data_IF_800091488176
#
_entry.id   IF_800091488176
#
_cell.length_a   1.000
_cell.length_b   1.000
_cell.length_c   1.000
_cell.angle_alpha   90.00
_cell.angle_beta   90.00
_cell.angle_gamma   90.00
#
_symmetry.space_group_name_H-M   'P 1'
#
loop_
_entity.id
_entity.type
_entity.pdbx_description
1 polymer ?
#
# COMPACT_ATOMS: atom_id res chain seq x y z
N UNK A 1 -27.68 17.31 18.30
CA UNK A 1 -26.72 17.64 19.03
C UNK A 1 -25.68 16.80 19.33
N UNK A 2 -24.37 16.77 19.46
CA UNK A 2 -23.57 16.13 19.67
C UNK A 2 -23.36 15.85 21.11
N UNK A 3 -23.24 14.26 21.36
CA UNK A 3 -22.92 14.14 23.04
C UNK A 3 -21.78 13.14 22.70
N UNK A 4 -20.86 13.81 23.60
CA UNK A 4 -19.39 13.23 23.98
C UNK A 4 -18.66 13.17 25.25
N UNK A 5 -18.10 12.01 25.55
CA UNK A 5 -16.74 12.45 26.68
C UNK A 5 -15.08 12.78 26.55
N UNK A 6 -15.37 13.84 27.29
CA UNK A 6 -13.43 13.88 27.46
C UNK A 6 -12.75 12.81 26.83
N UNK A 7 -11.84 12.56 26.52
CA UNK A 7 -10.93 11.98 26.08
C UNK A 7 -10.34 11.24 27.17
N UNK A 8 -9.81 12.61 27.91
CA UNK A 8 -9.06 12.23 29.36
C UNK A 8 -9.74 11.86 30.33
N UNK A 9 -10.47 13.24 30.70
CA UNK A 9 -11.56 12.90 32.10
C UNK A 9 -12.88 12.24 32.04
N UNK A 10 -13.09 11.51 30.85
CA UNK A 10 -14.62 11.07 30.78
C UNK A 10 -15.54 12.46 30.95
N UNK A 11 -15.52 13.21 31.41
CA UNK A 11 -16.61 13.85 31.51
C UNK A 11 -17.76 13.84 30.14
N UNK A 12 -18.73 13.99 30.49
CA UNK A 12 -20.04 13.86 29.60
C UNK A 12 -19.91 15.69 28.84
N UNK A 13 -19.98 15.81 27.64
CA UNK A 13 -20.61 17.14 27.27
C UNK A 13 -22.40 16.78 26.31
N UNK A 14 -22.78 18.04 25.98
CA UNK A 14 -23.64 17.82 24.93
C UNK A 14 -23.73 19.39 24.54
N UNK A 15 -23.05 19.23 22.92
CA UNK A 15 -23.08 20.52 22.10
C UNK A 15 -23.58 20.45 20.62
N UNK A 16 -24.16 22.22 20.51
CA UNK A 16 -24.59 22.01 18.81
C UNK A 16 -23.97 21.28 18.01
N UNK A 17 -24.67 20.83 17.26
CA UNK A 17 -24.07 20.34 15.78
C UNK A 17 -22.94 21.40 14.82
N UNK A 18 -23.28 22.71 15.45
CA UNK A 18 -22.92 23.84 14.82
C UNK A 18 -21.07 23.76 15.11
N UNK A 19 -20.67 23.33 16.11
CA UNK A 19 -19.35 23.35 16.61
C UNK A 19 -18.75 21.97 16.01
N UNK A 20 -19.44 20.94 15.50
CA UNK A 20 -19.07 19.73 14.92
C UNK A 20 -17.25 20.21 14.35
N UNK A 21 -16.27 18.97 14.60
CA UNK A 21 -15.01 19.38 14.01
C UNK A 21 -14.22 20.46 14.55
N UNK A 22 -15.04 21.65 15.31
CA UNK A 22 -13.97 22.85 15.86
C UNK A 22 -12.89 21.91 16.96
N UNK A 23 -11.98 22.65 17.31
CA UNK A 23 -10.99 22.51 18.22
C UNK A 23 -11.69 23.17 19.42
N UNK A 24 -11.42 22.38 20.85
CA UNK A 24 -11.95 23.03 22.29
C UNK A 24 -10.63 22.22 23.06
N UNK A 25 -11.07 23.41 24.52
CA UNK A 25 -10.82 22.44 25.55
C UNK A 25 -11.86 22.29 26.32
N UNK A 26 -11.47 20.89 27.09
CA UNK A 26 -12.30 20.69 28.62
C UNK A 26 -12.24 21.54 29.38
N UNK A 27 -13.52 21.65 29.80
CA UNK A 27 -13.72 23.01 30.99
C UNK A 27 -13.33 22.16 32.17
N UNK A 28 -13.04 20.50 32.36
CA UNK A 28 -12.58 19.96 34.13
C UNK A 28 -11.08 19.91 33.98
N UNK A 29 -11.11 19.69 32.94
CA UNK A 29 -9.46 19.32 32.92
C UNK A 29 -8.39 20.10 32.15
N UNK A 30 -8.92 20.66 31.30
CA UNK A 30 -7.70 21.95 30.44
C UNK A 30 -7.50 21.27 28.71
N UNK A 31 -7.79 19.94 28.98
CA UNK A 31 -7.12 19.33 27.81
C UNK A 31 -7.86 19.89 26.46
N UNK A 32 -6.74 19.76 25.74
CA UNK A 32 -7.47 20.27 24.13
C UNK A 32 -7.57 19.34 23.23
N UNK A 33 -9.08 18.59 22.50
CA UNK A 33 -9.34 18.41 21.65
C UNK A 33 -10.02 18.45 20.88
N UNK A 34 -10.70 17.34 19.14
CA UNK A 34 -11.75 18.12 18.52
C UNK A 34 -12.98 17.38 18.54
N UNK A 35 -14.19 18.25 18.44
CA UNK A 35 -15.39 18.05 18.69
C UNK A 35 -15.57 16.74 17.29
N UNK A 36 -16.01 15.64 17.75
CA UNK A 36 -16.50 14.86 16.91
C UNK A 36 -17.31 15.61 16.26
N UNK A 37 -17.43 15.24 14.56
CA UNK A 37 -18.41 15.76 13.59
C UNK A 37 -18.98 14.26 14.18
N UNK A 38 -20.56 14.54 13.71
CA UNK A 38 -21.26 13.45 13.06
C UNK A 38 -21.08 13.06 11.65
N UNK A 39 -20.65 11.34 11.79
CA UNK A 39 -20.00 11.06 9.96
C UNK A 39 -21.17 11.00 9.54
N UNK A 40 -20.67 12.01 8.10
CA UNK A 40 -21.10 12.13 7.39
C UNK A 40 -21.38 10.62 6.99
N UNK A 41 -22.44 9.99 7.11
CA UNK A 41 -21.91 8.81 6.01
C UNK A 41 -21.37 8.77 4.87
N UNK A 42 -20.38 8.12 4.56
CA UNK A 42 -20.08 8.17 2.99
C UNK A 42 -21.03 7.28 2.46
N UNK A 43 -20.98 7.55 1.12
CA UNK A 43 -21.84 6.70 0.95
C UNK A 43 -20.82 5.60 0.28
N UNK A 44 -20.35 4.53 0.84
CA UNK A 44 -19.86 3.67 0.58
C UNK A 44 -19.76 3.39 -0.44
N UNK A 45 -19.01 3.89 -1.90
CA UNK A 45 -18.99 3.24 -3.05
C UNK A 45 -19.07 1.92 -2.90
N UNK A 46 -19.22 0.50 -3.39
CA UNK A 46 -18.50 -0.65 -3.25
C UNK A 46 -17.51 -0.58 -3.61
N UNK A 47 -15.56 -1.19 -2.84
CA UNK A 47 -14.79 -1.15 -3.30
C UNK A 47 -15.22 -2.37 -4.34
N UNK A 48 -14.91 -2.47 -5.82
CA UNK A 48 -14.50 -3.19 -6.43
C UNK A 48 -13.43 -4.45 -6.21
N UNK A 49 -13.56 -5.67 -5.80
CA UNK A 49 -12.42 -6.39 -5.87
C UNK A 49 -11.81 -6.14 -7.59
N UNK A 50 -10.51 -5.83 -7.55
CA UNK A 50 -10.06 -6.04 -9.47
C UNK A 50 -10.14 -7.96 -9.37
N UNK A 51 -11.26 -8.14 -9.60
CA UNK A 51 -11.63 -8.81 -10.37
C UNK A 51 -11.49 -8.54 -11.86
N UNK A 52 -9.82 -8.82 -12.27
CA UNK A 52 -9.19 -8.58 -13.29
C UNK A 52 -9.91 -9.38 -14.19
N UNK A 53 -10.39 -8.69 -15.03
CA UNK A 53 -11.95 -9.42 -15.68
C UNK A 53 -10.45 -10.76 -16.25
N UNK A 54 -11.06 -12.17 -16.21
CA UNK A 54 -10.72 -13.38 -17.11
C UNK A 54 -11.73 -12.97 -18.25
N UNK A 55 -11.30 -12.66 -19.83
CA UNK A 55 -12.29 -12.88 -20.47
C UNK A 55 -10.65 -13.06 -21.61
N UNK A 56 -9.93 -13.86 -21.35
CA UNK A 56 -8.70 -14.29 -22.74
C UNK A 56 -8.71 -15.59 -22.37
N UNK A 57 -9.60 -16.25 -23.05
CA UNK A 57 -8.66 -17.44 -23.81
C UNK A 57 -8.36 -17.12 -24.76
N UNK A 58 -6.74 -16.88 -24.78
CA UNK A 58 -5.88 -16.56 -25.25
C UNK A 58 -4.71 -17.51 -25.67
N UNK A 59 -4.77 -18.64 -26.60
CA UNK A 59 -4.21 -19.59 -27.19
C UNK A 59 -2.30 -19.07 -26.43
N UNK A 60 -2.14 -20.27 -25.60
CA UNK A 60 -1.09 -20.57 -25.61
C UNK A 60 0.21 -20.30 -26.63
N UNK A 61 0.00 -19.72 -27.88
CA UNK A 61 1.07 -19.99 -29.26
C UNK A 61 1.63 -18.72 -28.66
N UNK A 62 2.88 -18.65 -27.64
CA UNK A 62 4.06 -17.84 -28.04
C UNK A 62 4.06 -16.15 -27.48
N UNK A 63 3.55 -16.57 -26.22
CA UNK A 63 3.73 -15.07 -25.42
C UNK A 63 5.65 -15.14 -25.53
N UNK A 64 5.98 -14.23 -26.18
CA UNK A 64 8.04 -13.93 -26.07
C UNK A 64 7.96 -13.70 -24.48
N UNK A 65 8.47 -14.77 -23.72
CA UNK A 65 8.97 -14.64 -22.68
C UNK A 65 9.89 -13.17 -22.59
N UNK A 66 9.04 -12.31 -21.24
CA UNK A 66 9.39 -11.20 -21.24
C UNK A 66 10.81 -11.31 -20.02
N UNK A 67 11.65 -10.23 -20.44
CA UNK A 67 12.81 -10.42 -19.60
C UNK A 67 12.67 -9.43 -17.90
N UNK A 68 12.05 -10.44 -17.26
CA UNK A 68 11.72 -9.76 -16.07
C UNK A 68 12.81 -10.17 -15.08
N UNK A 69 13.92 -10.50 -15.36
CA UNK A 69 15.07 -11.35 -14.76
C UNK A 69 16.19 -9.81 -14.95
N UNK A 70 16.28 -9.74 -16.30
CA UNK A 70 16.81 -8.39 -16.76
C UNK A 70 16.60 -6.85 -16.42
N UNK A 71 15.37 -6.53 -16.23
CA UNK A 71 14.63 -5.39 -15.34
C UNK A 71 14.51 -5.33 -13.88
N UNK A 72 14.35 -6.63 -13.25
CA UNK A 72 15.06 -6.44 -11.81
C UNK A 72 16.42 -5.80 -11.35
N UNK A 73 16.79 -6.79 -12.28
CA UNK A 73 18.44 -6.48 -12.20
C UNK A 73 19.25 -5.45 -12.36
N UNK A 74 18.73 -4.56 -13.46
CA UNK A 74 18.79 -3.42 -14.07
C UNK A 74 18.04 -2.28 -12.85
N UNK A 75 16.76 -3.00 -12.54
CA UNK A 75 16.04 -1.81 -11.10
C UNK A 75 16.91 -2.03 -9.64
N UNK A 76 17.62 -2.84 -9.94
CA UNK A 76 18.70 -3.10 -8.56
C UNK A 76 19.51 -2.00 -8.59
N UNK A 77 19.97 -2.47 -9.90
CA UNK A 77 21.38 -1.59 -10.32
C UNK A 77 21.23 -0.15 -10.25
N UNK A 78 20.46 0.99 -10.67
CA UNK A 78 20.00 1.42 -10.44
C UNK A 78 19.48 2.23 -9.38
N UNK A 79 19.26 1.58 -8.60
CA UNK A 79 18.74 1.97 -6.99
C UNK A 79 19.97 1.89 -6.29
N UNK A 80 20.91 0.49 -6.85
CA UNK A 80 22.50 0.78 -5.81
C UNK A 80 22.32 -0.05 -4.60
N UNK A 81 23.43 -0.45 -4.66
CA UNK A 81 23.91 -1.14 -3.23
C UNK A 81 23.36 -0.51 -1.96
N UNK A 82 22.90 -1.45 -1.00
CA UNK A 82 23.05 -1.21 0.37
C UNK A 82 24.04 -1.30 1.29
N UNK A 83 24.53 -0.27 2.16
CA UNK A 83 23.40 0.60 2.71
C UNK A 83 24.04 2.39 1.91
N UNK A 84 22.63 2.53 0.86
CA UNK A 84 22.37 3.34 0.09
C UNK A 84 22.70 5.10 1.12
N UNK A 85 23.18 6.20 0.11
CA UNK A 85 23.53 7.43 0.65
C UNK A 85 22.92 7.93 -0.35
N UNK A 86 21.45 8.91 0.04
CA UNK A 86 20.93 10.07 -0.78
C UNK A 86 21.10 10.96 -0.71
N UNK A 87 21.43 11.83 -2.24
CA UNK A 87 21.53 13.61 -1.46
C UNK A 87 20.28 14.31 -1.51
N UNK A 88 20.17 15.26 -1.08
CA UNK A 88 19.36 16.54 -0.28
C UNK A 88 17.90 16.06 -1.16
N UNK A 89 17.59 15.76 -2.62
CA UNK A 89 16.80 15.71 -3.62
C UNK A 89 16.17 14.77 -3.48
N UNK A 90 16.70 13.89 -3.66
CA UNK A 90 16.49 12.53 -3.57
C UNK A 90 16.31 12.10 -2.12
N UNK A 91 16.58 12.70 -0.97
CA UNK A 91 15.67 12.34 0.28
C UNK A 91 14.63 12.83 0.26
N UNK A 92 14.71 14.18 0.12
CA UNK A 92 13.11 14.68 -0.35
C UNK A 92 12.18 14.01 -1.07
N UNK A 93 12.66 13.76 -2.20
CA UNK A 93 11.64 12.99 -3.26
C UNK A 93 11.10 11.41 -2.71
N UNK A 94 12.15 11.02 -2.07
CA UNK A 94 11.58 9.75 -1.40
C UNK A 94 10.69 10.21 -0.16
N UNK A 95 11.01 10.65 0.70
CA UNK A 95 9.88 11.14 1.59
C UNK A 95 8.66 11.52 2.02
N UNK A 96 7.88 11.08 2.83
CA UNK A 96 6.51 11.12 2.75
C UNK A 96 5.61 12.27 3.21
N UNK A 97 5.36 13.39 2.55
CA UNK A 97 4.79 14.66 3.57
C UNK A 97 3.72 14.22 4.41
N UNK A 98 4.13 14.02 5.85
CA UNK A 98 3.13 14.31 7.30
C UNK A 98 2.31 15.09 7.33
N UNK A 99 2.12 15.84 6.25
CA UNK A 99 1.57 17.28 7.04
C UNK A 99 -0.04 17.77 6.90
N UNK A 100 -0.71 16.46 6.14
CA UNK A 100 -2.32 16.42 6.48
C UNK A 100 -2.88 15.01 6.45
N UNK A 101 -2.11 14.35 5.91
CA UNK A 101 -2.69 12.65 6.37
C UNK A 101 -2.66 12.65 8.09
N UNK A 102 -2.03 13.12 9.07
CA UNK A 102 -1.51 13.08 10.39
C UNK A 102 -2.91 13.71 10.91
N UNK A 103 -3.85 14.44 10.54
CA UNK A 103 -4.57 15.06 11.50
C UNK A 103 -5.82 13.88 11.90
N UNK A 104 -6.25 13.01 11.04
CA UNK A 104 -7.22 11.73 11.05
C UNK A 104 -5.97 10.41 11.00
N UNK A 105 -5.21 10.17 10.85
CA UNK A 105 -4.11 8.75 10.32
C UNK A 105 -3.47 8.73 11.96
N UNK A 106 -3.72 9.66 13.34
CA UNK A 106 -2.07 9.26 14.18
C UNK A 106 -2.48 7.43 14.75
N UNK A 107 -3.63 6.93 14.97
CA UNK A 107 -3.82 5.80 15.19
C UNK A 107 -4.20 4.66 14.34
N UNK A 108 -3.61 4.64 13.08
CA UNK A 108 -3.63 3.96 12.30
C UNK A 108 -1.94 3.42 12.22
N UNK A 109 -1.68 1.90 12.34
CA UNK A 109 -1.11 1.19 11.82
C UNK A 109 -0.11 1.23 10.76
N UNK A 110 -0.74 1.84 9.97
CA UNK A 110 0.33 1.92 8.64
C UNK A 110 1.30 3.56 8.70
N UNK A 111 0.65 4.35 10.11
CA UNK A 111 1.81 5.51 10.65
C UNK A 111 2.86 4.90 10.72
N UNK A 112 3.25 3.60 11.37
CA UNK A 112 4.28 2.85 11.65
C UNK A 112 5.19 2.44 10.86
N UNK A 113 4.61 2.22 8.69
CA UNK A 113 5.29 2.46 7.95
C UNK A 113 5.95 3.70 7.65
N UNK A 114 5.00 4.64 7.43
CA UNK A 114 5.36 5.97 7.33
C UNK A 114 5.71 7.01 8.32
N UNK A 115 6.44 5.74 9.47
CA UNK A 115 7.51 6.90 9.82
C UNK A 115 9.00 7.45 9.29
N UNK A 116 9.23 8.43 8.80
CA UNK A 116 10.50 8.80 7.73
C UNK A 116 11.48 8.06 8.41
N UNK A 117 11.93 8.05 10.02
CA UNK A 117 13.31 6.85 9.70
C UNK A 117 13.10 5.58 9.46
N UNK A 118 11.96 4.77 9.35
CA UNK A 118 11.69 3.62 8.94
C UNK A 118 11.76 3.57 7.53
N UNK A 119 10.96 4.93 7.00
CA UNK A 119 10.99 4.81 5.30
C UNK A 119 12.28 4.97 5.15
N UNK A 120 13.23 5.63 5.05
CA UNK A 120 14.40 6.17 5.10
C UNK A 120 15.16 4.43 5.35
N UNK A 121 14.78 3.79 6.28
CA UNK A 121 16.02 2.76 6.38
C UNK A 121 15.45 1.62 5.84
N UNK A 122 14.18 1.52 5.09
CA UNK A 122 13.51 0.44 4.03
C UNK A 122 14.67 1.54 2.51
N UNK A 123 14.54 2.51 2.54
CA UNK A 123 15.01 2.87 1.03
C UNK A 123 17.03 2.97 1.43
N UNK A 124 17.30 2.81 2.28
CA UNK A 124 18.95 2.89 2.50
C UNK A 124 19.29 1.23 2.88
N UNK A 125 18.23 0.60 3.40
CA UNK A 125 19.20 -1.35 3.55
C UNK A 125 18.09 -1.96 3.11
N UNK A 126 16.98 -1.92 2.22
CA UNK A 126 15.84 -3.01 1.65
C UNK A 126 16.32 -3.08 0.38
N UNK A 127 15.98 -4.15 0.03
CA UNK A 127 16.09 -5.17 -1.01
C UNK A 127 15.11 -4.92 -1.99
N UNK A 128 15.40 -4.88 -3.63
CA UNK A 128 14.73 -4.96 -4.56
C UNK A 128 14.33 -6.04 -5.02
N UNK A 129 12.61 -6.10 -5.16
CA UNK A 129 11.69 -7.63 -5.41
C UNK A 129 11.09 -7.50 -6.47
N UNK A 130 10.57 -8.47 -6.93
CA UNK A 130 8.67 -8.03 -7.32
C UNK A 130 7.97 -8.60 -6.38
N UNK A 131 7.19 -7.48 -6.68
CA UNK A 131 5.56 -8.23 -5.97
C UNK A 131 4.35 -8.11 -6.96
N UNK A 132 3.36 -8.09 -6.27
CA UNK A 132 2.12 -8.23 -7.04
C UNK A 132 0.99 -7.76 -6.15
N UNK A 133 -0.01 -7.18 -6.62
CA UNK A 133 -1.02 -6.29 -5.90
C UNK A 133 -1.82 -7.27 -5.68
N UNK A 134 -2.18 -7.23 -4.37
CA UNK A 134 -3.10 -8.52 -3.69
C UNK A 134 -4.73 -7.36 -4.29
N UNK A 135 -4.96 -6.14 -3.47
CA UNK A 135 -5.87 -5.41 -2.74
C UNK A 135 -5.27 -4.16 -3.11
N UNK A 136 -6.23 -3.23 -3.57
CA UNK A 136 -6.18 -1.66 -3.82
C UNK A 136 -7.00 -1.09 -3.87
N UNK A 137 -7.26 0.41 -3.35
CA UNK A 137 -8.46 1.06 -3.97
C UNK A 137 -8.09 1.46 -5.30
N UNK A 138 -9.40 1.30 -6.23
CA UNK A 138 -9.68 1.38 -7.98
C UNK A 138 -9.10 2.77 -8.03
N UNK A 139 -9.00 4.27 -7.25
CA UNK A 139 -8.87 5.43 -7.52
C UNK A 139 -7.17 5.32 -7.83
N UNK A 140 -6.52 3.95 -7.08
CA UNK A 140 -4.99 4.23 -7.80
C UNK A 140 -4.65 3.95 -9.14
N UNK A 141 -5.99 3.72 -9.94
CA UNK A 141 -5.84 3.49 -11.37
C UNK A 141 -6.41 4.48 -12.19
N UNK A 142 -6.52 5.19 -11.91
CA UNK A 142 -7.25 6.21 -12.56
C UNK A 142 -6.21 7.71 -12.40
N UNK A 143 -5.87 8.61 -13.66
CA UNK A 143 -5.28 9.28 -13.78
C UNK A 143 -5.75 10.44 -13.29
N UNK A 144 -5.13 11.33 -12.36
CA UNK A 144 -5.22 12.24 -11.65
C UNK A 144 -5.69 13.97 -12.47
N UNK A 145 -7.08 14.10 -12.81
CA UNK A 145 -6.97 15.45 -14.11
C UNK A 145 -6.92 16.43 -13.23
N UNK A 146 -6.56 16.63 -11.95
CA UNK A 146 -6.57 17.99 -11.29
C UNK A 146 -4.56 18.52 -11.35
N UNK A 147 -4.14 18.61 -12.54
CA UNK A 147 -2.68 19.39 -12.73
C UNK A 147 -2.92 20.74 -12.09
N UNK A 148 -4.20 21.19 -11.84
CA UNK A 148 -4.33 22.42 -11.34
C UNK A 148 -3.68 22.60 -10.11
N UNK A 149 -3.30 23.93 -9.59
CA UNK A 149 -2.20 24.68 -8.73
C UNK A 149 -3.44 25.04 -7.48
N UNK A 150 -3.74 24.13 -6.67
CA UNK A 150 -4.87 24.14 -5.57
C UNK A 150 -5.43 22.85 -5.32
N UNK A 151 -5.87 21.97 -6.12
CA UNK A 151 -6.18 20.48 -5.47
C UNK A 151 -5.31 19.69 -4.97
N UNK A 152 -5.19 19.42 -3.19
CA UNK A 152 -4.71 18.68 -2.27
C UNK A 152 -5.37 17.39 -2.45
N UNK A 153 -5.78 16.52 -3.98
CA UNK A 153 -6.18 15.41 -3.53
C UNK A 153 -5.19 14.75 -3.40
N UNK A 154 -4.17 14.45 -2.94
CA UNK A 154 -3.24 13.62 -2.89
C UNK A 154 -3.80 12.30 -2.85
N UNK A 155 -3.86 11.60 -3.53
CA UNK A 155 -5.17 10.25 -3.83
C UNK A 155 -3.98 8.83 -3.83
N UNK A 156 -2.80 9.13 -2.74
CA UNK A 156 -2.00 8.13 -2.07
C UNK A 156 -2.76 7.27 -1.44
N UNK A 157 -2.68 5.88 -1.23
CA UNK A 157 -3.46 4.84 -1.09
C UNK A 157 -2.68 3.61 -0.60
N UNK A 158 -3.24 2.93 0.62
CA UNK A 158 -2.38 2.05 0.96
C UNK A 158 -3.24 0.72 0.13
N UNK A 159 -2.41 -0.37 0.06
CA UNK A 159 -3.16 -1.62 -0.34
C UNK A 159 -1.73 -2.75 -0.04
N UNK A 160 -2.25 -3.81 -0.62
CA UNK A 160 -1.75 -5.05 -0.18
C UNK A 160 -0.80 -6.12 -1.38
N UNK A 161 0.37 -6.47 -0.73
CA UNK A 161 0.86 -6.83 -1.80
C UNK A 161 1.49 -8.03 -1.09
N UNK A 162 1.52 -8.79 -2.63
CA UNK A 162 2.41 -10.55 -2.62
C UNK A 162 3.58 -10.32 -3.36
N UNK A 163 4.91 -10.37 -2.08
CA UNK A 163 6.35 -10.58 -2.73
C UNK A 163 7.26 -12.03 -2.43
N UNK A 164 8.12 -12.51 -2.96
CA UNK A 164 9.26 -12.85 -2.21
C UNK A 164 10.64 -12.70 -2.04
N UNK A 165 11.25 -13.14 -0.93
CA UNK A 165 13.09 -12.70 -1.22
C UNK A 165 13.76 -13.61 -1.93
N UNK A 166 13.42 -14.49 -2.55
CA UNK A 166 14.01 -15.04 -3.15
C UNK A 166 14.14 -13.85 -4.52
N UNK A 167 15.90 -14.53 -4.99
CA UNK A 167 16.35 -14.08 -5.94
C UNK A 167 17.21 -14.84 -6.76
N UNK A 168 16.93 -16.12 -7.14
CA UNK A 168 17.02 -16.79 -8.05
C UNK A 168 16.54 -17.07 -9.18
N UNK A 169 15.77 -15.86 -9.48
CA UNK A 169 15.22 -16.34 -10.38
C UNK A 169 13.92 -16.52 -10.46
N UNK A 170 13.45 -17.45 -9.77
CA UNK A 170 12.32 -17.94 -10.13
C UNK A 170 11.07 -16.93 -9.38
N UNK A 171 11.17 -16.16 -8.83
CA UNK A 171 10.29 -15.09 -8.34
C UNK A 171 10.00 -14.01 -9.82
N UNK A 172 8.89 -13.82 -10.30
CA UNK A 172 8.24 -13.37 -11.54
C UNK A 172 7.22 -12.85 -11.45
N UNK A 173 6.12 -11.95 -11.87
CA UNK A 173 4.99 -11.21 -11.95
C UNK A 173 4.18 -12.14 -12.42
N UNK A 174 4.49 -13.03 -13.15
CA UNK A 174 3.51 -13.81 -13.74
C UNK A 174 3.53 -15.22 -12.54
N UNK A 175 4.85 -15.45 -11.71
CA UNK A 175 4.77 -16.07 -10.78
C UNK A 175 4.14 -16.15 -9.80
N UNK A 176 3.81 -14.64 -9.21
CA UNK A 176 2.97 -13.94 -8.33
C UNK A 176 1.71 -14.09 -8.22
N UNK A 177 1.20 -13.62 -10.11
CA UNK A 177 -0.24 -13.52 -10.45
C UNK A 177 -1.14 -14.07 -9.66
N UNK A 178 -1.16 -15.67 -9.81
CA UNK A 178 -1.67 -16.89 -9.42
C UNK A 178 -1.82 -16.61 -7.76
N UNK A 179 -0.81 -16.08 -7.40
CA UNK A 179 -1.01 -16.33 -5.44
C UNK A 179 -1.21 -15.03 -5.01
N UNK A 180 -1.82 -13.91 -5.81
CA UNK A 180 -2.38 -12.76 -5.30
C UNK A 180 -3.84 -13.27 -5.13
N UNK A 181 -4.53 -13.47 -6.85
CA UNK A 181 -5.54 -13.88 -6.74
C UNK A 181 -6.37 -14.88 -5.65
N UNK A 182 -5.34 -15.72 -5.72
CA UNK A 182 -5.29 -17.49 -4.35
C UNK A 182 -5.87 -15.97 -3.22
N UNK A 183 -5.23 -15.38 -2.72
CA UNK A 183 -5.02 -14.64 -1.47
C UNK A 183 -6.45 -13.63 -1.20
N UNK A 184 -6.33 -13.16 -2.83
CA UNK A 184 -7.61 -11.84 -2.78
C UNK A 184 -9.26 -12.68 -2.72
N UNK A 185 -9.11 -13.39 -3.36
CA UNK A 185 -10.04 -14.57 -3.24
C UNK A 185 -11.04 -15.18 -1.81
N UNK A 186 -9.74 -14.77 -1.12
CA UNK A 186 -10.12 -15.28 0.42
C UNK A 186 -11.01 -14.43 0.72
N UNK A 187 -11.34 -13.27 0.68
CA UNK A 187 -11.71 -11.94 0.99
C UNK A 187 -13.57 -12.57 0.96
N UNK A 188 -14.22 -12.04 1.88
CA UNK A 188 -15.78 -12.45 1.81
C UNK A 188 -16.14 -13.97 1.96
N UNK A 189 -15.13 -14.96 1.89
CA UNK A 189 -15.21 -16.07 2.18
C UNK A 189 -15.37 -16.48 3.83
N UNK A 190 -16.65 -17.58 3.88
CA UNK A 190 -16.74 -18.35 4.91
C UNK A 190 -15.85 -19.86 4.83
N UNK A 191 -14.21 -19.19 5.71
CA UNK A 191 -13.21 -20.20 5.28
C UNK A 191 -13.09 -21.21 6.85
N UNK A 192 -13.19 -22.45 6.85
CA UNK A 192 -13.01 -23.38 7.88
C UNK A 192 -11.36 -23.80 8.10
N UNK A 193 -10.88 -23.32 7.44
CA UNK A 193 -9.04 -23.52 7.72
C UNK A 193 -8.89 -21.78 8.38
N UNK A 194 -8.30 -22.31 9.59
CA UNK A 194 -8.09 -20.73 10.40
C UNK A 194 -6.95 -20.04 9.92
N UNK A 195 -6.03 -20.38 9.00
CA UNK A 195 -4.74 -19.66 8.38
C UNK A 195 -5.20 -19.22 7.47
N UNK A 196 -5.85 -19.95 6.51
CA UNK A 196 -6.81 -19.02 5.13
C UNK A 196 -7.61 -18.06 5.76
N UNK A 197 -8.55 -18.25 7.03
CA UNK A 197 -9.78 -17.48 7.41
C UNK A 197 -8.94 -15.96 8.09
N UNK A 198 -7.69 -16.37 8.56
CA UNK A 198 -7.08 -15.14 9.08
C UNK A 198 -6.36 -14.41 8.13
N UNK A 199 -6.53 -14.83 6.92
CA UNK A 199 -5.93 -13.70 5.83
C UNK A 199 -6.98 -13.16 5.76
N UNK A 200 -8.36 -13.98 5.16
CA UNK A 200 -9.88 -13.61 4.84
C UNK A 200 -10.60 -12.36 5.41
N UNK A 201 -10.26 -12.36 6.69
CA UNK A 201 -11.13 -11.45 7.49
C UNK A 201 -9.92 -10.21 7.68
N UNK A 202 -8.49 -10.52 7.73
CA UNK A 202 -7.86 -9.48 7.70
C UNK A 202 -8.22 -8.74 6.17
N UNK A 203 -8.27 -8.89 5.14
CA UNK A 203 -8.69 -8.35 3.78
C UNK A 203 -9.80 -7.83 4.09
N UNK A 204 -11.00 -8.21 4.47
CA UNK A 204 -12.08 -7.54 4.58
C UNK A 204 -11.87 -6.74 5.79
N UNK A 205 -11.44 -6.64 6.61
CA UNK A 205 -11.18 -5.69 7.98
C UNK A 205 -10.55 -4.24 7.45
N UNK A 206 -9.84 -3.96 6.48
CA UNK A 206 -9.44 -3.21 5.78
C UNK A 206 -8.94 -1.96 6.55
N UNK A 207 -8.55 -2.03 8.20
CA UNK A 207 -8.22 -1.43 8.98
C UNK A 207 -7.00 -2.13 10.17
N UNK A 208 -6.68 -3.38 9.82
CA UNK A 208 -5.51 -3.85 10.24
C UNK A 208 -4.60 -3.80 9.18
N UNK A 209 -3.53 -4.28 9.84
CA UNK A 209 -2.21 -4.14 8.61
C UNK A 209 -1.41 -5.29 8.81
N UNK A 210 -1.10 -5.76 7.73
CA UNK A 210 0.00 -7.03 7.71
C UNK A 210 1.27 -6.36 7.29
N UNK A 211 2.36 -6.66 7.94
CA UNK A 211 3.37 -6.64 7.36
C UNK A 211 4.33 -8.36 7.67
N UNK A 212 4.82 -8.64 6.35
CA UNK A 212 5.99 -9.94 6.74
C UNK A 212 4.72 -10.82 7.00
N UNK A 213 3.47 -11.17 6.77
CA UNK A 213 2.68 -12.93 7.08
C UNK A 213 3.66 -13.31 6.48
N UNK A 214 3.45 -14.60 6.58
CA UNK A 214 3.74 -15.83 5.51
C UNK A 214 2.28 -16.26 5.04
N UNK A 215 2.54 -16.13 3.75
CA UNK A 215 1.51 -16.62 2.47
C UNK A 215 1.60 -18.43 3.02
N UNK A 216 0.38 -18.78 3.19
CA UNK A 216 0.18 -20.05 3.64
C UNK A 216 0.95 -20.70 2.37
N UNK A 217 1.50 -22.52 2.96
CA UNK A 217 2.64 -23.30 2.19
C UNK A 217 1.63 -24.09 0.72
N UNK A 218 0.41 -24.07 1.18
CA UNK A 218 -0.35 -24.54 0.27
C UNK A 218 -1.07 -23.81 -1.31
N UNK A 219 -0.49 -22.37 -0.74
CA UNK A 219 -0.12 -21.34 -1.98
C UNK A 219 1.24 -21.46 -2.83
N UNK A 220 2.02 -21.64 -2.14
CA UNK A 220 3.50 -21.49 -2.13
C UNK A 220 4.01 -22.33 -2.01
N UNK A 221 4.16 -23.77 -2.41
CA UNK A 221 5.13 -24.96 -1.48
C UNK A 221 6.63 -24.95 -1.79
N UNK A 222 7.12 -23.97 -3.03
CA UNK A 222 8.36 -24.10 -3.22
C UNK A 222 8.81 -22.33 -3.53
N UNK A 223 8.26 -21.22 -2.88
CA UNK A 223 8.25 -20.38 -2.92
C UNK A 223 8.03 -19.70 -2.13
N UNK A 224 8.86 -19.39 -0.86
CA UNK A 224 8.48 -18.84 0.42
C UNK A 224 7.95 -17.33 0.07
N UNK A 225 6.58 -16.90 0.37
CA UNK A 225 6.21 -15.44 0.05
C UNK A 225 5.66 -15.03 0.81
N UNK A 226 5.67 -13.38 1.12
CA UNK A 226 4.90 -12.64 2.10
C UNK A 226 3.84 -11.43 1.27
N UNK A 227 2.64 -11.46 2.55
CA UNK A 227 1.80 -10.44 2.50
C UNK A 227 2.15 -8.94 3.44
N UNK A 228 2.75 -7.76 2.49
CA UNK A 228 3.06 -6.70 3.41
C UNK A 228 1.75 -5.39 2.98
N UNK A 229 1.06 -5.11 3.64
CA UNK A 229 0.97 -3.24 3.49
C UNK A 229 1.46 -2.29 3.34
N UNK A 230 1.72 -1.90 2.49
CA UNK A 230 2.09 -0.92 1.66
C UNK A 230 0.94 0.68 1.55
N UNK A 231 1.96 1.80 1.17
CA UNK A 231 1.64 2.67 1.16
C UNK A 231 1.76 3.35 -1.00
N UNK A 232 0.95 3.17 -1.65
CA UNK A 232 1.38 3.09 -2.81
C UNK A 232 0.83 5.00 -3.39
N UNK A 233 2.33 5.43 -2.98
CA UNK A 233 2.80 7.33 -3.68
C UNK A 233 2.98 7.62 -4.97
N UNK A 234 1.50 8.04 -5.21
CA UNK A 234 1.63 8.28 -6.63
C UNK A 234 2.83 8.99 -7.51
N UNK A 235 3.46 9.79 -6.59
CA UNK A 235 4.42 10.74 -7.54
C UNK A 235 5.43 9.06 -7.50
N UNK A 236 5.87 8.42 -6.93
CA UNK A 236 6.38 7.16 -6.92
C UNK A 236 6.44 6.01 -8.12
N UNK A 237 5.10 5.87 -9.26
CA UNK A 237 4.45 5.37 -10.06
C UNK A 237 4.51 5.86 -11.59
N UNK A 238 4.90 5.33 -12.14
CA UNK A 238 4.58 5.94 -13.81
C UNK A 238 3.52 6.46 -14.06
N UNK A 239 3.47 6.86 -14.73
CA UNK A 239 2.00 8.13 -15.07
C UNK A 239 1.37 8.91 -13.67
N UNK A 240 1.68 8.64 -12.64
CA UNK A 240 1.13 9.25 -11.47
C UNK A 240 -0.12 7.92 -11.29
N UNK A 241 -0.23 6.91 -11.62
CA UNK A 241 -1.09 5.57 -11.61
C UNK A 241 -0.72 4.20 -11.72
N UNK A 242 -1.03 3.38 -11.09
CA UNK A 242 -1.07 2.63 -11.36
C UNK A 242 -1.54 1.52 -12.49
N UNK A 243 -0.82 1.03 -13.59
CA UNK A 243 -1.24 0.66 -14.74
C UNK A 243 -1.28 -0.96 -15.27
N UNK A 244 -0.83 -1.16 -14.57
CA UNK A 244 -0.47 -2.97 -13.94
C UNK A 244 -0.71 -2.91 -12.86
N UNK A 245 -1.14 -4.64 -12.43
CA UNK A 245 -1.03 -5.27 -11.24
C UNK A 245 0.41 -5.66 -10.11
N UNK A 246 1.34 -5.59 -10.94
CA UNK A 246 2.55 -5.67 -10.36
C UNK A 246 3.42 -4.72 -10.18
N UNK A 247 4.87 -4.75 -9.47
CA UNK A 247 6.03 -3.32 -9.71
C UNK A 247 6.88 -4.18 -8.86
N UNK A 248 8.12 -3.60 -8.83
CA UNK A 248 9.39 -3.54 -8.48
C UNK A 248 9.18 -2.57 -7.08
N UNK A 249 9.67 -3.62 -5.67
CA UNK A 249 9.17 -2.89 -4.42
C UNK A 249 10.91 -3.21 -3.41
N UNK A 250 10.96 -2.31 -2.72
CA UNK A 250 11.86 -1.91 -1.93
C UNK A 250 11.48 -2.76 -0.23
N UNK A 251 12.17 -3.71 0.13
CA UNK A 251 11.87 -4.62 1.47
C UNK A 251 12.64 -4.47 2.28
N UNK A 252 12.08 -4.04 3.69
CA UNK A 252 12.89 -4.36 4.68
C UNK A 252 13.89 -5.98 4.55
N UNK A 253 15.10 -5.91 4.41
CA UNK A 253 16.14 -7.13 5.38
C UNK A 253 15.46 -7.89 5.88
N UNK A 254 15.43 -7.75 7.39
CA UNK A 254 14.42 -7.49 8.61
C UNK A 254 13.17 -8.28 8.90
N UNK A 255 12.78 -9.18 9.56
CA UNK A 255 11.36 -8.90 10.04
C UNK A 255 10.77 -7.85 10.55
N UNK A 256 9.79 -6.83 10.33
CA UNK A 256 8.51 -7.67 9.47
C UNK A 256 8.76 -7.40 8.51
N UNK A 257 9.69 -7.31 7.22
CA UNK A 257 9.49 -7.40 5.87
C UNK A 257 8.62 -6.48 5.47
N UNK A 258 8.85 -5.35 6.06
CA UNK A 258 8.20 -3.70 5.36
C UNK A 258 8.16 -3.48 3.94
N UNK A 259 7.56 -3.26 3.15
CA UNK A 259 7.60 -2.87 2.11
C UNK A 259 6.99 -1.75 1.50
N UNK A 260 7.60 -1.48 0.59
CA UNK A 260 7.44 -0.01 -0.64
C UNK A 260 7.79 -0.40 -1.87
N UNK A 261 6.65 0.62 -2.79
CA UNK A 261 6.84 0.86 -4.40
C UNK A 261 8.26 1.01 -4.14
N UNK A 262 8.88 0.63 -5.33
CA UNK A 262 10.45 0.92 -5.68
C UNK A 262 10.20 2.66 -6.66
N UNK A 263 10.56 3.62 -6.22
CA UNK A 263 10.24 4.67 -7.05
C UNK A 263 10.81 4.73 -8.44
N UNK A 264 9.86 5.03 -9.82
CA UNK A 264 9.96 5.00 -11.23
C UNK A 264 11.24 5.10 -11.72
N UNK A 265 11.69 6.73 -10.61
CA UNK A 265 13.08 7.12 -11.50
C UNK A 265 13.80 6.03 -11.11
N UNK A 266 14.07 4.63 -10.02
CA UNK A 266 14.72 3.38 -10.39
C UNK A 266 14.50 2.66 -11.33
N UNK A 267 13.31 2.44 -12.21
CA UNK A 267 12.60 1.50 -12.50
C UNK A 267 13.84 0.93 -13.87
N UNK A 268 13.78 0.03 -14.54
CA UNK A 268 14.46 0.01 -15.58
C UNK A 268 13.63 0.71 -17.20
N UNK A 269 14.34 1.20 -18.17
CA UNK A 269 13.80 2.03 -18.97
C UNK A 269 12.69 1.11 -20.08
N UNK A 270 12.77 -0.22 -19.80
CA UNK A 270 12.12 -1.04 -21.00
C UNK A 270 10.95 -1.38 -20.10
N UNK A 271 11.00 -1.21 -19.25
CA UNK A 271 10.08 -2.07 -17.83
C UNK A 271 9.06 -0.79 -17.90
N UNK A 272 9.55 0.67 -17.65
CA UNK A 272 8.56 1.71 -18.10
C UNK A 272 7.83 1.95 -19.25
N UNK A 273 8.76 1.36 -20.30
CA UNK A 273 7.90 1.49 -21.66
C UNK A 273 6.53 0.58 -21.84
N UNK A 274 7.05 -0.85 -21.30
CA UNK A 274 6.21 -1.98 -21.49
C UNK A 274 4.99 -1.43 -20.43
N UNK A 275 5.13 -0.80 -18.90
CA UNK A 275 4.54 -0.72 -17.98
C UNK A 275 3.59 0.21 -18.12
N UNK A 276 4.02 1.53 -19.25
CA UNK A 276 2.91 2.08 -19.49
C UNK A 276 2.07 1.75 -20.69
N UNK A 277 2.05 0.82 -21.47
CA UNK A 277 1.50 0.51 -22.97
C UNK A 277 0.82 -0.67 -23.21
N UNK A 278 0.95 -1.71 -22.08
CA UNK A 278 -0.02 -2.40 -21.67
C UNK A 278 -1.06 -2.79 -20.67
#
# INVERSE_FOLDING_TARGET
MIHFKCPACKKSYKISGKYAGRRTKCKACGQKFRLPSPAVAIEEKPIAVAVVKENREFDDAIRPELPWADWLTECQQRFGDAPRKFDAETSAYLSFPMGWICGWLFFIPLCKLLKNSRQREIFRKGKVVWAHIIQVNDTLFTQSLSGGAGDQDDDDAPGELVFSLDTSGRCTPETLMPIADKIGMLRGQNLSDPELKRIGDYLEAETVRAFGWNVPKQFTPRLPCFISTTMFMRKHLPSRCLQQSFLPIVVSHKSPHYAMPLPERFWAPDLIAWWTTH
#
